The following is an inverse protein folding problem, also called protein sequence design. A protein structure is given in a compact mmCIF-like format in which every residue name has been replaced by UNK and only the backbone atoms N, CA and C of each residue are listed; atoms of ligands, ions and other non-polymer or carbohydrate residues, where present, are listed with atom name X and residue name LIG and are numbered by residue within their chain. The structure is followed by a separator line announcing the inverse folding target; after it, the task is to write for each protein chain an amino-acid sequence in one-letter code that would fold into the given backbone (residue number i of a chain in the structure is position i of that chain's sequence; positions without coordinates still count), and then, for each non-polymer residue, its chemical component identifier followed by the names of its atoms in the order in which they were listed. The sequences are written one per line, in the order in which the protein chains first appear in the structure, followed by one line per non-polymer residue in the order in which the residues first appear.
data_IF_524312020821
#
_entry.id   IF_524312020821
#
_cell.length_a   1.000
_cell.length_b   1.000
_cell.length_c   1.000
_cell.angle_alpha   90.00
_cell.angle_beta   90.00
_cell.angle_gamma   90.00
#
_symmetry.space_group_name_H-M   'P 1'
#
loop_
_entity.id
_entity.type
_entity.pdbx_description
1 polymer ?
#
# COMPACT_ATOMS: atom_id res chain seq x y z
N UNK A 1 12.27 8.02 3.89
CA UNK A 1 11.73 8.81 2.79
C UNK A 1 12.16 8.41 1.37
N UNK A 2 13.64 8.07 1.44
CA UNK A 2 14.36 7.26 0.25
C UNK A 2 13.63 6.26 -0.25
N UNK A 3 13.54 5.20 1.00
CA UNK A 3 12.81 3.86 0.38
C UNK A 3 11.36 3.44 -0.29
N UNK A 4 10.92 4.90 -0.18
CA UNK A 4 9.53 5.20 -0.64
C UNK A 4 9.77 4.97 -2.43
N UNK A 5 10.62 6.43 -2.49
CA UNK A 5 10.96 6.66 -3.89
C UNK A 5 11.98 5.38 -4.85
N UNK A 6 11.93 3.91 -4.12
CA UNK A 6 12.58 3.15 -4.94
C UNK A 6 11.43 2.37 -5.60
N UNK A 7 9.97 2.47 -4.64
CA UNK A 7 8.53 2.13 -5.12
C UNK A 7 8.01 2.67 -6.15
N UNK A 8 8.60 4.41 -6.32
CA UNK A 8 7.95 5.11 -7.25
C UNK A 8 8.36 4.88 -8.74
N UNK A 9 9.85 4.62 -8.33
CA UNK A 9 10.75 4.24 -9.57
C UNK A 9 10.41 2.93 -10.41
N UNK A 10 9.95 1.65 -9.40
CA UNK A 10 9.88 0.40 -9.61
C UNK A 10 8.58 0.54 -10.67
N UNK A 11 7.42 1.47 -9.91
CA UNK A 11 6.45 1.88 -10.92
C UNK A 11 6.25 2.41 -11.85
N UNK A 12 7.20 3.66 -12.02
CA UNK A 12 7.66 4.59 -13.64
C UNK A 12 8.23 3.43 -14.21
N UNK A 13 9.12 2.88 -14.22
CA UNK A 13 9.81 1.70 -14.90
C UNK A 13 8.48 0.44 -15.76
N UNK A 14 8.13 0.32 -14.59
CA UNK A 14 6.37 -0.49 -15.38
C UNK A 14 5.94 0.20 -16.35
N UNK A 15 5.83 1.42 -16.34
CA UNK A 15 5.66 1.77 -17.67
C UNK A 15 6.56 2.55 -18.85
N UNK A 16 7.64 1.67 -19.08
CA UNK A 16 8.65 1.58 -19.52
C UNK A 16 9.36 2.69 -19.91
N UNK A 17 9.78 3.34 -18.66
CA UNK A 17 10.76 4.54 -18.32
C UNK A 17 12.08 4.15 -18.13
N UNK A 18 13.19 4.70 -18.37
CA UNK A 18 14.34 5.11 -17.72
C UNK A 18 14.18 5.53 -16.53
N UNK A 19 14.53 4.95 -15.48
CA UNK A 19 14.06 6.13 -13.81
C UNK A 19 15.79 6.51 -13.27
N UNK A 20 16.21 7.26 -13.69
CA UNK A 20 17.17 8.28 -12.79
C UNK A 20 16.55 8.81 -11.39
N UNK A 21 17.34 9.03 -10.22
CA UNK A 21 16.96 9.10 -9.02
C UNK A 21 17.03 11.01 -9.07
N UNK A 22 17.49 11.63 -7.63
CA UNK A 22 17.33 13.05 -7.42
C UNK A 22 18.25 13.82 -8.43
N UNK A 23 17.73 14.65 -9.21
CA UNK A 23 18.15 15.73 -10.19
C UNK A 23 18.08 17.14 -9.80
N UNK A 24 19.17 17.87 -9.71
CA UNK A 24 19.16 19.42 -9.25
C UNK A 24 19.54 20.36 -10.67
N UNK A 25 18.40 20.73 -10.68
CA UNK A 25 18.41 22.07 -11.50
C UNK A 25 18.71 23.00 -10.80
N UNK A 26 19.84 24.30 -11.61
CA UNK A 26 20.15 25.24 -10.97
C UNK A 26 19.02 26.41 -11.59
N UNK A 27 18.66 26.86 -10.79
CA UNK A 27 17.42 27.56 -11.19
C UNK A 27 17.64 29.61 -10.85
N UNK A 28 17.34 30.43 -12.27
CA UNK A 28 17.76 31.85 -11.16
C UNK A 28 16.49 31.98 -10.86
N UNK A 29 16.07 32.63 -9.99
CA UNK A 29 15.37 33.14 -9.46
C UNK A 29 15.23 34.96 -8.73
N UNK A 30 13.93 35.75 -8.97
CA UNK A 30 14.45 37.15 -8.51
C UNK A 30 13.96 37.05 -6.66
N UNK A 31 14.86 37.75 -6.30
CA UNK A 31 14.88 37.94 -4.51
C UNK A 31 13.42 38.67 -4.27
N UNK A 32 13.01 38.41 -2.87
CA UNK A 32 12.07 39.33 -2.29
C UNK A 32 12.68 40.67 -2.31
N UNK A 33 13.87 41.53 -2.27
CA UNK A 33 14.39 42.63 -2.19
C UNK A 33 13.58 43.66 -3.30
N UNK A 34 13.09 44.36 -2.25
CA UNK A 34 12.16 45.87 -2.93
C UNK A 34 12.80 47.11 -3.33
N UNK A 35 14.09 47.03 -2.36
CA UNK A 35 14.99 48.39 -3.13
C UNK A 35 15.54 47.87 -4.46
N UNK A 36 15.80 46.88 -5.09
CA UNK A 36 16.59 46.93 -6.33
C UNK A 36 16.23 45.13 -6.59
N UNK A 37 16.69 44.67 -7.85
CA UNK A 37 16.32 43.88 -8.39
C UNK A 37 17.17 42.80 -8.19
N UNK A 38 17.40 42.10 -7.66
CA UNK A 38 18.40 40.52 -7.11
C UNK A 38 17.97 39.18 -7.93
N UNK A 39 18.64 38.72 -8.09
CA UNK A 39 18.85 37.46 -8.56
C UNK A 39 19.80 36.23 -7.84
N UNK A 40 19.00 35.46 -7.13
CA UNK A 40 20.13 34.31 -6.69
C UNK A 40 19.60 33.64 -7.17
N UNK A 41 20.55 32.17 -7.88
CA UNK A 41 20.61 30.68 -8.52
C UNK A 41 20.74 29.80 -7.38
N UNK A 42 19.80 29.20 -7.19
CA UNK A 42 19.48 27.91 -6.06
C UNK A 42 19.55 26.30 -6.83
N UNK A 43 19.78 25.28 -6.25
CA UNK A 43 19.52 23.72 -7.11
C UNK A 43 17.81 23.58 -6.06
N UNK A 44 17.35 23.26 -6.96
CA UNK A 44 16.02 22.99 -7.01
C UNK A 44 15.88 21.33 -7.08
N UNK A 45 15.54 20.66 -6.50
CA UNK A 45 15.53 19.14 -6.74
C UNK A 45 14.38 18.89 -7.54
N UNK A 46 14.53 17.98 -8.28
CA UNK A 46 13.26 16.86 -8.51
C UNK A 46 13.74 15.31 -8.06
N UNK A 47 12.81 15.18 -7.63
CA UNK A 47 13.01 13.81 -6.61
C UNK A 47 13.25 12.43 -7.68
N UNK A 48 12.30 12.30 -8.90
CA UNK A 48 13.05 11.16 -9.98
C UNK A 48 12.68 12.00 -11.49
N UNK A 49 13.65 11.18 -11.57
CA UNK A 49 13.34 11.54 -13.63
C UNK A 49 12.98 10.29 -14.18
N UNK A 50 12.42 10.35 -14.66
CA UNK A 50 11.61 9.23 -15.39
C UNK A 50 11.64 9.31 -17.69
N UNK A 51 12.47 8.95 -18.00
CA UNK A 51 12.04 8.65 -19.67
C UNK A 51 12.30 8.06 -20.41
N UNK A 52 11.40 8.42 -21.88
CA UNK A 52 11.36 7.54 -22.67
C UNK A 52 11.32 8.27 -24.34
N UNK A 53 12.05 7.30 -25.48
CA UNK A 53 12.08 8.50 -26.54
C UNK A 53 10.63 9.91 -26.66
N UNK A 54 9.65 9.24 -26.50
CA UNK A 54 8.32 10.08 -26.72
C UNK A 54 7.89 11.01 -24.89
N UNK A 55 8.48 10.74 -24.27
CA UNK A 55 7.96 11.60 -22.67
C UNK A 55 9.19 11.49 -22.04
N UNK A 56 9.40 12.75 -21.03
CA UNK A 56 9.76 13.07 -20.20
C UNK A 56 8.57 13.44 -18.63
N UNK A 57 9.04 12.39 -17.57
CA UNK A 57 8.52 12.63 -16.11
C UNK A 57 9.22 13.31 -15.19
N UNK A 58 8.62 14.81 -14.81
CA UNK A 58 9.20 15.14 -13.39
C UNK A 58 8.50 14.81 -12.12
N UNK A 59 9.22 14.15 -11.66
CA UNK A 59 8.34 13.59 -10.40
C UNK A 59 8.64 14.16 -9.24
N UNK A 60 7.85 14.39 -8.47
CA UNK A 60 7.98 14.72 -6.98
C UNK A 60 7.22 13.85 -5.94
N UNK A 61 7.81 13.07 -5.56
CA UNK A 61 7.93 12.21 -4.44
C UNK A 61 7.82 12.61 -2.78
N UNK A 62 6.80 12.19 -1.99
CA UNK A 62 6.63 12.49 -0.54
C UNK A 62 5.70 11.11 0.01
N UNK A 63 6.74 10.53 1.12
CA UNK A 63 5.89 8.97 1.60
C UNK A 63 5.05 9.66 2.59
N UNK A 64 5.32 10.69 3.69
CA UNK A 64 4.44 10.50 4.53
C UNK A 64 4.30 9.14 5.97
N UNK A 65 4.32 7.98 5.38
CA UNK A 65 4.08 6.62 5.62
C UNK A 65 4.60 6.69 7.20
N UNK A 66 3.37 6.83 8.20
CA UNK A 66 4.02 6.80 10.08
C UNK A 66 4.04 8.06 10.18
N UNK A 67 3.23 9.20 9.32
CA UNK A 67 2.90 10.56 9.67
C UNK A 67 1.53 11.24 9.44
N UNK A 68 1.14 12.79 9.56
CA UNK A 68 0.03 12.90 9.45
C UNK A 68 -0.35 13.06 8.04
N UNK A 69 0.34 12.75 6.66
CA UNK A 69 0.28 13.20 5.32
C UNK A 69 0.01 14.78 4.99
N UNK A 70 0.55 14.28 3.64
CA UNK A 70 0.53 15.82 2.68
C UNK A 70 -1.26 16.60 3.10
N UNK A 71 -0.60 17.66 3.68
CA UNK A 71 -1.27 19.18 3.94
C UNK A 71 -1.76 19.71 2.66
N UNK A 72 -2.92 19.54 2.42
CA UNK A 72 -3.94 21.04 1.78
C UNK A 72 -3.00 21.97 1.08
N UNK A 73 -2.99 22.81 2.26
CA UNK A 73 -2.15 24.03 2.36
C UNK A 73 -0.73 24.21 1.86
N UNK A 74 0.09 22.80 2.07
CA UNK A 74 1.25 22.87 1.47
C UNK A 74 1.36 22.55 0.50
N UNK A 75 -0.02 21.92 -0.80
CA UNK A 75 -0.02 21.49 -2.47
C UNK A 75 -0.54 22.96 -2.80
N UNK A 76 -1.62 23.33 -1.89
CA UNK A 76 -2.11 24.73 -3.00
C UNK A 76 -2.02 25.99 -2.15
N UNK A 77 -1.18 27.07 -2.77
CA UNK A 77 -0.77 27.83 -2.57
C UNK A 77 -1.91 28.67 -2.21
N UNK A 78 -2.29 28.40 -0.85
CA UNK A 78 -3.36 29.32 -0.17
C UNK A 78 -2.53 30.82 0.71
N UNK A 79 -1.56 30.53 0.76
CA UNK A 79 -1.01 31.71 1.13
C UNK A 79 -0.08 32.83 0.55
N UNK A 80 -0.17 32.62 -1.05
CA UNK A 80 0.16 33.28 -1.87
C UNK A 80 1.83 33.29 -1.88
N UNK A 81 2.48 33.83 -2.92
CA UNK A 81 3.79 33.20 -3.41
C UNK A 81 4.93 33.09 -2.66
N UNK A 82 4.89 33.09 -1.29
CA UNK A 82 5.56 32.69 0.02
C UNK A 82 4.97 31.25 0.80
N UNK A 83 4.26 30.36 0.02
CA UNK A 83 3.85 29.02 0.55
C UNK A 83 5.86 28.38 0.37
N UNK A 84 5.66 27.68 1.80
CA UNK A 84 7.06 27.05 1.75
C UNK A 84 7.25 25.50 1.21
N UNK A 85 5.54 24.97 1.40
CA UNK A 85 5.57 23.79 0.85
C UNK A 85 6.03 23.51 -0.34
N UNK A 86 6.30 22.16 -1.19
CA UNK A 86 6.03 21.84 -2.37
C UNK A 86 6.18 22.56 -3.84
N UNK A 87 7.00 23.82 -3.44
CA UNK A 87 7.59 24.56 -4.64
C UNK A 87 7.56 23.93 -6.19
N UNK A 88 7.62 23.07 -6.21
CA UNK A 88 7.60 22.10 -7.65
C UNK A 88 5.99 22.31 -8.35
N UNK A 89 5.27 21.95 -7.20
CA UNK A 89 3.59 21.87 -7.20
C UNK A 89 3.39 23.59 -7.47
N UNK A 90 3.45 24.21 -6.25
CA UNK A 90 2.96 25.72 -6.21
C UNK A 90 3.26 26.76 -6.72
N UNK A 91 4.59 26.61 -7.40
CA UNK A 91 5.38 27.84 -7.78
C UNK A 91 5.20 27.41 -9.19
N UNK A 92 4.68 28.84 -9.74
CA UNK A 92 3.97 28.46 -11.75
C UNK A 92 5.70 28.95 -11.90
N UNK A 93 6.30 30.03 -11.49
CA UNK A 93 7.12 30.51 -12.29
C UNK A 93 8.50 29.65 -11.92
N UNK A 94 8.96 28.68 -10.81
CA UNK A 94 9.87 28.22 -10.60
C UNK A 94 9.86 26.74 -11.78
N UNK A 95 8.40 26.06 -11.38
CA UNK A 95 8.04 24.77 -12.17
C UNK A 95 8.24 25.27 -13.79
N UNK A 96 7.96 26.25 -14.26
CA UNK A 96 8.38 26.70 -15.75
C UNK A 96 9.76 26.54 -16.02
N UNK A 97 10.45 27.40 -14.83
CA UNK A 97 12.04 27.15 -15.19
C UNK A 97 12.83 25.74 -15.35
N UNK A 98 11.98 24.81 -14.23
CA UNK A 98 12.12 23.83 -13.96
C UNK A 98 12.01 22.50 -15.31
N UNK A 99 10.80 23.19 -15.56
CA UNK A 99 10.73 22.22 -16.86
C UNK A 99 11.14 22.64 -17.52
N UNK A 100 11.59 23.83 -18.44
CA UNK A 100 12.78 24.42 -19.26
C UNK A 100 13.88 23.58 -19.46
N UNK A 101 14.71 23.91 -17.85
CA UNK A 101 15.54 23.65 -18.36
C UNK A 101 15.72 21.85 -18.02
N UNK A 102 15.37 21.33 -17.83
CA UNK A 102 14.69 19.81 -17.98
C UNK A 102 14.56 19.42 -19.55
N UNK A 103 13.89 19.78 -19.91
CA UNK A 103 13.71 20.09 -21.67
C UNK A 103 15.57 20.27 -21.95
N UNK A 104 16.22 21.77 -21.98
CA UNK A 104 17.28 21.83 -22.53
C UNK A 104 17.76 20.80 -22.15
N UNK A 105 18.19 20.35 -21.18
CA UNK A 105 19.60 18.62 -20.67
C UNK A 105 18.94 17.36 -21.37
N UNK A 106 17.88 17.30 -21.59
CA UNK A 106 17.50 16.11 -22.17
C UNK A 106 16.75 15.79 -23.48
N UNK A 107 16.75 17.05 -23.69
CA UNK A 107 16.12 17.49 -25.21
C UNK A 107 15.18 17.08 -25.83
N UNK A 108 14.02 17.29 -24.71
CA UNK A 108 12.93 16.82 -24.94
C UNK A 108 11.99 18.71 -25.11
N UNK A 109 11.07 18.59 -25.66
CA UNK A 109 9.68 19.55 -25.82
C UNK A 109 8.94 19.52 -24.80
N UNK A 110 8.61 20.79 -23.97
CA UNK A 110 7.87 20.88 -22.92
C UNK A 110 6.43 19.99 -22.84
N UNK A 111 5.58 19.53 -24.59
CA UNK A 111 4.80 19.47 -23.90
C UNK A 111 4.66 17.91 -24.18
N UNK A 112 5.96 17.38 -24.29
CA UNK A 112 6.66 16.16 -23.72
C UNK A 112 7.11 15.24 -22.58
N UNK A 113 6.75 17.02 -21.46
CA UNK A 113 6.80 16.91 -20.18
C UNK A 113 5.55 16.30 -19.22
N UNK A 114 5.49 15.59 -18.34
CA UNK A 114 4.55 14.96 -17.26
C UNK A 114 5.10 15.10 -16.00
N UNK A 115 4.47 16.12 -15.45
CA UNK A 115 4.82 16.61 -14.20
C UNK A 115 4.42 15.56 -13.48
N UNK A 116 4.45 15.08 -12.43
CA UNK A 116 3.57 13.76 -10.95
C UNK A 116 4.23 14.51 -9.63
N UNK A 117 3.16 13.97 -9.28
CA UNK A 117 3.02 14.06 -7.68
C UNK A 117 2.66 12.69 -6.80
N UNK A 118 3.98 11.88 -6.27
CA UNK A 118 3.88 10.62 -5.66
C UNK A 118 3.10 10.73 -4.52
N UNK A 119 1.84 10.75 -3.63
CA UNK A 119 1.69 10.89 -2.55
C UNK A 119 2.05 9.16 -1.64
N UNK A 120 2.69 9.05 -0.75
CA UNK A 120 2.67 7.58 0.13
C UNK A 120 1.24 7.98 1.10
N UNK A 121 0.99 9.30 1.63
CA UNK A 121 -0.11 9.40 2.21
C UNK A 121 -0.54 11.16 2.27
N UNK A 122 -2.19 10.84 2.06
CA UNK A 122 -2.59 12.48 2.12
C UNK A 122 -3.48 12.33 3.50
N UNK A 123 -3.27 13.85 3.84
CA UNK A 123 -4.47 14.28 5.26
C UNK A 123 -5.38 13.39 5.31
N UNK A 124 -6.38 12.91 6.31
CA UNK A 124 -7.35 12.12 6.41
C UNK A 124 -8.62 13.47 5.38
N UNK A 125 -8.79 12.55 4.13
CA UNK A 125 -10.28 13.59 3.41
C UNK A 125 -9.93 14.47 2.56
N UNK A 126 -8.18 14.63 2.45
CA UNK A 126 -8.02 15.76 1.88
C UNK A 126 -7.22 15.41 0.43
N UNK A 127 -7.11 13.66 0.03
CA UNK A 127 -6.99 13.59 -1.62
C UNK A 127 -7.76 14.11 -2.72
N UNK A 128 -8.84 13.88 -2.53
CA UNK A 128 -9.70 14.39 -3.57
C UNK A 128 -9.32 16.25 -4.26
N UNK A 129 -9.47 17.02 -3.19
CA UNK A 129 -8.80 17.84 -2.85
C UNK A 129 -7.66 18.58 -3.60
N UNK A 130 -6.56 17.75 -3.31
CA UNK A 130 -5.40 17.98 -4.01
C UNK A 130 -5.88 17.53 -5.55
N UNK A 131 -5.75 16.43 -5.73
CA UNK A 131 -6.08 15.53 -7.40
C UNK A 131 -6.92 16.83 -7.96
N UNK A 132 -7.92 17.41 -7.77
CA UNK A 132 -8.99 18.72 -7.96
C UNK A 132 -8.04 19.69 -8.27
N UNK A 133 -7.22 20.22 -7.29
CA UNK A 133 -6.29 21.29 -7.49
C UNK A 133 -5.21 21.01 -8.71
N UNK A 134 -4.92 19.91 -8.24
CA UNK A 134 -3.65 19.52 -9.40
C UNK A 134 -4.44 19.12 -11.27
N UNK A 135 -5.46 19.31 -11.18
CA UNK A 135 -5.58 19.19 -12.46
C UNK A 135 -5.78 20.02 -13.37
N UNK A 136 -6.33 20.95 -12.34
CA UNK A 136 -6.16 22.59 -13.06
C UNK A 136 -5.19 22.98 -13.22
N UNK A 137 -3.95 22.57 -12.79
CA UNK A 137 -2.36 23.29 -13.23
C UNK A 137 -1.74 22.46 -14.20
N UNK A 138 -1.71 23.39 -15.60
CA UNK A 138 -1.04 22.77 -16.79
C UNK A 138 0.67 22.92 -16.08
N UNK A 139 1.47 21.90 -16.59
CA UNK A 139 2.45 21.79 -16.27
C UNK A 139 3.51 20.82 -17.56
N UNK A 140 3.94 21.20 -18.42
CA UNK A 140 4.48 20.73 -19.16
C UNK A 140 3.08 20.17 -20.45
N UNK A 141 3.35 19.01 -20.97
CA UNK A 141 2.04 18.99 -21.82
C UNK A 141 0.69 18.42 -21.01
N UNK A 142 0.47 18.64 -20.02
CA UNK A 142 -1.09 18.44 -19.40
C UNK A 142 -0.67 18.80 -17.90
N UNK A 143 -2.13 18.66 -17.58
CA UNK A 143 -2.49 18.33 -16.01
C UNK A 143 -1.16 18.11 -15.56
N UNK A 144 -1.07 18.34 -13.54
CA UNK A 144 0.07 17.99 -13.13
C UNK A 144 -0.86 16.65 -12.53
N UNK A 145 -0.18 15.45 -12.70
CA UNK A 145 -0.79 14.05 -12.34
C UNK A 145 -0.90 13.57 -10.34
N UNK A 146 -1.72 12.90 -10.16
CA UNK A 146 -1.02 12.56 -8.76
C UNK A 146 -1.39 11.04 -8.92
N UNK A 147 -0.45 10.46 -8.33
CA UNK A 147 -0.73 8.86 -7.72
C UNK A 147 0.00 9.04 -6.05
N UNK A 148 -1.23 7.84 -5.65
CA UNK A 148 -1.38 7.81 -4.48
C UNK A 148 -0.48 6.33 -4.03
N UNK A 149 -0.71 6.04 -2.93
CA UNK A 149 0.57 4.56 -2.35
C UNK A 149 -0.21 3.70 -3.16
N UNK A 150 -1.50 3.33 -2.95
CA UNK A 150 -2.30 2.07 -3.90
C UNK A 150 -2.08 2.12 -5.62
N UNK A 151 -1.79 3.42 -6.06
CA UNK A 151 -1.68 2.88 -7.39
C UNK A 151 -0.37 2.75 -7.85
N UNK A 152 0.76 3.10 -6.79
CA UNK A 152 2.10 2.62 -6.61
C UNK A 152 2.59 1.17 -6.19
N UNK A 153 1.76 0.58 -5.23
CA UNK A 153 1.27 -0.24 -4.77
C UNK A 153 1.05 -1.43 -5.85
N UNK A 154 -0.58 -1.47 -6.22
CA UNK A 154 -0.75 -2.09 -7.40
C UNK A 154 0.35 -2.46 -8.93
N UNK A 155 0.35 -1.59 -9.06
CA UNK A 155 1.48 -1.46 -10.04
C UNK A 155 2.69 -2.39 -9.56
N UNK A 156 3.79 -2.04 -8.54
CA UNK A 156 4.65 -2.57 -8.33
C UNK A 156 4.28 -3.72 -7.83
N UNK A 157 3.35 -4.20 -7.56
CA UNK A 157 2.56 -5.74 -7.46
C UNK A 157 2.82 -6.81 -8.35
N UNK A 158 2.19 -5.75 -9.18
CA UNK A 158 1.73 -6.55 -10.79
C UNK A 158 3.01 -6.86 -11.35
N UNK A 159 3.88 -6.01 -11.22
CA UNK A 159 5.21 -6.57 -11.99
C UNK A 159 5.84 -7.40 -11.07
N UNK A 160 6.21 -7.51 -9.68
CA UNK A 160 6.45 -8.47 -9.04
C UNK A 160 6.00 -10.05 -9.49
N UNK A 161 4.91 -9.99 -9.54
CA UNK A 161 3.99 -11.27 -10.07
C UNK A 161 4.70 -11.57 -11.73
N UNK A 162 5.53 -10.87 -11.97
CA UNK A 162 6.15 -11.11 -13.28
C UNK A 162 7.26 -12.22 -13.56
N UNK A 163 7.60 -13.20 -13.79
CA UNK A 163 8.43 -14.06 -14.52
C UNK A 163 9.89 -13.57 -14.97
N UNK A 164 9.84 -12.31 -15.48
CA UNK A 164 10.81 -11.62 -15.80
C UNK A 164 11.65 -11.40 -14.49
N UNK A 165 13.05 -11.58 -14.35
CA UNK A 165 13.96 -11.32 -14.07
C UNK A 165 14.33 -9.90 -13.66
N UNK A 166 14.36 -9.13 -12.83
CA UNK A 166 14.50 -7.62 -12.54
C UNK A 166 15.80 -7.17 -11.34
N UNK A 167 16.87 -7.16 -11.45
CA UNK A 167 17.81 -7.31 -10.57
C UNK A 167 17.36 -5.73 -9.44
N UNK A 168 16.56 -5.55 -8.97
CA UNK A 168 15.71 -4.50 -8.01
C UNK A 168 15.52 -5.05 -6.42
N UNK A 169 16.25 -4.30 -5.41
CA UNK A 169 16.15 -4.95 -4.13
C UNK A 169 14.32 -4.09 -3.61
N UNK A 170 13.92 -3.41 -3.90
CA UNK A 170 13.12 -3.32 -3.48
C UNK A 170 11.42 -4.42 -4.45
N UNK A 171 12.06 -4.55 -5.67
CA UNK A 171 10.75 -5.80 -5.94
C UNK A 171 11.28 -7.08 -5.65
N UNK A 172 12.49 -7.11 -5.25
CA UNK A 172 12.86 -8.92 -4.31
C UNK A 172 11.71 -8.70 -3.10
N UNK A 173 11.78 -7.28 -2.08
CA UNK A 173 11.31 -7.20 -1.43
C UNK A 173 10.01 -7.69 -1.21
N UNK A 174 9.35 -7.04 -2.44
CA UNK A 174 7.54 -6.84 -2.75
C UNK A 174 7.67 -8.24 -2.96
N UNK A 175 8.38 -9.45 -3.96
CA UNK A 175 8.32 -10.57 -3.86
C UNK A 175 7.94 -11.29 -2.75
N UNK A 176 9.36 -10.95 -2.25
CA UNK A 176 9.30 -11.70 -0.92
C UNK A 176 8.01 -11.66 -0.29
N UNK A 177 7.24 -10.88 0.32
CA UNK A 177 6.54 -10.21 0.72
C UNK A 177 5.34 -11.18 0.28
N UNK A 178 4.94 -11.23 -1.31
CA UNK A 178 3.55 -11.99 -1.34
C UNK A 178 3.88 -13.68 -1.09
N UNK A 179 4.92 -14.02 -1.55
CA UNK A 179 5.45 -15.28 -1.11
C UNK A 179 5.24 -15.68 0.55
N UNK A 180 5.42 -14.50 1.53
CA UNK A 180 5.25 -15.22 2.25
C UNK A 180 3.75 -15.04 3.08
N UNK A 181 3.17 -14.07 2.33
CA UNK A 181 1.17 -13.72 2.52
C UNK A 181 0.59 -15.45 1.86
N UNK A 182 1.43 -15.64 0.87
CA UNK A 182 1.08 -17.36 0.23
C UNK A 182 1.86 -18.54 1.06
N UNK A 183 2.16 -18.71 2.11
CA UNK A 183 2.64 -19.29 2.98
C UNK A 183 1.69 -19.36 4.31
N UNK A 184 1.73 -18.30 4.71
CA UNK A 184 0.86 -17.67 5.58
C UNK A 184 -0.57 -18.14 5.67
N UNK A 185 -1.45 -17.77 4.42
CA UNK A 185 -2.04 -18.49 3.61
C UNK A 185 -2.62 -20.19 3.26
N UNK A 186 -1.39 -20.57 2.74
CA UNK A 186 -1.60 -22.30 3.35
C UNK A 186 -1.25 -22.60 4.49
N UNK A 187 -0.62 -22.10 5.22
CA UNK A 187 -0.42 -22.76 6.83
C UNK A 187 -1.91 -22.47 7.51
N UNK A 188 -2.65 -21.07 7.31
CA UNK A 188 -4.18 -21.13 7.68
C UNK A 188 -5.34 -22.05 7.41
N UNK A 189 -4.97 -22.58 6.11
CA UNK A 189 -6.19 -23.56 5.26
C UNK A 189 -5.76 -24.84 5.81
N UNK A 190 -4.62 -25.34 6.10
CA UNK A 190 -4.20 -26.50 6.51
C UNK A 190 -4.75 -26.66 7.95
N UNK A 191 -4.78 -25.35 8.76
CA UNK A 191 -5.54 -25.84 10.09
C UNK A 191 -7.20 -25.78 10.15
N UNK A 192 -7.70 -25.07 9.03
CA UNK A 192 -8.77 -25.25 9.15
C UNK A 192 -9.15 -26.37 8.90
N UNK A 193 -8.76 -27.55 7.48
CA UNK A 193 -9.22 -28.47 7.74
C UNK A 193 -9.38 -29.89 8.25
N UNK A 194 -7.96 -29.43 8.75
CA UNK A 194 -7.98 -30.91 10.26
C UNK A 194 -8.77 -30.57 11.02
N UNK A 195 -9.15 -29.32 11.10
CA UNK A 195 -10.35 -29.39 12.64
C UNK A 195 -11.72 -29.72 11.77
N UNK A 196 -12.25 -29.35 10.61
CA UNK A 196 -13.66 -29.39 9.52
C UNK A 196 -13.62 -31.07 9.80
N UNK A 197 -12.19 -32.10 9.10
CA UNK A 197 -12.29 -32.87 9.44
C UNK A 197 -12.57 -33.82 10.61
N UNK A 198 -11.47 -33.44 11.17
CA UNK A 198 -12.02 -33.89 13.18
C UNK A 198 -13.03 -34.03 13.27
N UNK A 199 -14.07 -32.75 12.93
CA UNK A 199 -15.61 -32.44 13.39
C UNK A 199 -15.87 -33.51 12.59
N UNK A 200 -16.06 -33.76 11.80
CA UNK A 200 -16.67 -34.61 10.60
C UNK A 200 -17.14 -36.16 11.10
N UNK A 201 -15.69 -36.81 11.41
CA UNK A 201 -15.45 -37.59 11.87
C UNK A 201 -16.50 -38.43 12.93
N UNK A 202 -16.21 -37.19 14.25
CA UNK A 202 -16.91 -37.28 15.21
C UNK A 202 -18.22 -37.08 15.14
N UNK A 203 -18.64 -36.42 13.64
CA UNK A 203 -20.28 -36.20 14.23
C UNK A 203 -20.47 -37.88 12.84
N UNK A 204 -19.94 -38.26 12.58
CA UNK A 204 -20.39 -39.85 11.81
C UNK A 204 -20.37 -40.89 13.18
N UNK A 205 -19.22 -40.75 14.21
CA UNK A 205 -19.40 -41.67 15.54
C UNK A 205 -20.13 -41.13 16.13
N UNK A 206 -20.61 -39.95 16.59
CA UNK A 206 -21.86 -39.60 17.28
C UNK A 206 -22.53 -38.21 17.06
N UNK A 207 -23.28 -38.47 16.15
CA UNK A 207 -24.86 -38.06 15.67
C UNK A 207 -25.40 -37.09 16.76
N UNK A 208 -25.61 -36.13 16.68
CA UNK A 208 -27.01 -35.23 17.58
C UNK A 208 -27.96 -36.61 17.65
N UNK A 209 -28.38 -36.06 19.35
CA UNK A 209 -29.32 -37.21 19.67
C UNK A 209 -28.79 -38.55 20.35
N UNK A 210 -27.58 -38.80 19.73
CA UNK A 210 -26.57 -40.17 20.71
C UNK A 210 -26.59 -39.66 22.14
N UNK A 211 -26.76 -40.52 22.88
CA UNK A 211 -26.76 -40.44 24.02
C UNK A 211 -24.97 -41.22 24.37
N UNK A 212 -24.79 -40.34 25.14
CA UNK A 212 -23.44 -40.99 25.67
C UNK A 212 -22.82 -40.24 26.67
N UNK A 213 -21.69 -40.96 27.54
CA UNK A 213 -21.39 -41.10 28.74
C UNK A 213 -19.80 -40.66 28.80
N UNK A 214 -19.19 -39.42 29.42
CA UNK A 214 -17.91 -39.38 29.44
C UNK A 214 -17.71 -40.07 30.53
N UNK A 215 -16.48 -40.84 30.38
CA UNK A 215 -15.20 -41.58 31.45
C UNK A 215 -14.71 -40.66 31.96
N UNK A 216 -14.34 -39.67 32.02
CA UNK A 216 -14.00 -38.64 33.35
C UNK A 216 -14.32 -38.63 34.22
N UNK A 217 -15.84 -37.93 34.16
CA UNK A 217 -16.58 -37.75 35.15
C UNK A 217 -18.10 -38.19 35.31
N UNK A 218 -18.37 -39.24 34.38
CA UNK A 218 -19.45 -39.74 34.42
C UNK A 218 -21.13 -39.20 34.19
N UNK A 219 -20.61 -37.79 33.31
CA UNK A 219 -21.82 -37.60 32.70
C UNK A 219 -22.08 -37.88 31.81
N UNK A 220 -23.48 -38.29 32.21
CA UNK A 220 -24.31 -39.29 30.80
C UNK A 220 -25.53 -37.91 30.45
N UNK A 221 -25.55 -37.93 28.71
CA UNK A 221 -26.96 -36.81 28.55
C UNK A 221 -26.71 -37.22 26.76
N UNK A 222 -26.91 -36.34 25.83
CA UNK A 222 -27.61 -36.44 24.83
C UNK A 222 -26.18 -35.57 24.42
N UNK A 223 -25.78 -35.72 23.11
CA UNK A 223 -25.18 -34.81 21.80
C UNK A 223 -25.87 -33.95 21.23
N UNK A 224 -25.47 -32.61 21.56
CA UNK A 224 -26.01 -31.31 21.24
C UNK A 224 -25.69 -30.53 20.21
N UNK A 225 -24.33 -31.46 19.44
CA UNK A 225 -23.60 -30.80 18.46
C UNK A 225 -21.94 -30.74 19.12
N UNK A 226 -21.09 -29.69 18.55
CA UNK A 226 -19.48 -30.08 18.13
C UNK A 226 -18.81 -28.63 18.18
N UNK A 227 -17.41 -28.99 18.84
CA UNK A 227 -16.87 -28.04 18.78
C UNK A 227 -15.01 -28.49 18.73
N UNK A 228 -14.79 -27.66 18.11
CA UNK A 228 -13.14 -27.22 18.24
C UNK A 228 -12.67 -25.65 19.14
N UNK A 229 -12.67 -26.67 20.32
CA UNK A 229 -11.39 -25.97 21.22
C UNK A 229 -9.89 -25.82 20.26
N UNK A 230 -9.72 -24.63 20.53
CA UNK A 230 -8.04 -24.48 19.96
C UNK A 230 -7.03 -25.49 19.65
N UNK A 231 -7.19 -26.57 20.16
CA UNK A 231 -6.49 -27.79 20.08
C UNK A 231 -6.96 -28.40 18.69
N UNK A 232 -6.38 -29.12 18.19
CA UNK A 232 -6.96 -30.32 16.65
C UNK A 232 -7.47 -31.06 17.13
N UNK A 233 -8.50 -31.70 18.50
CA UNK A 233 -9.33 -32.52 18.84
C UNK A 233 -10.21 -32.26 18.90
N UNK A 234 -11.31 -33.11 18.43
CA UNK A 234 -12.90 -32.79 18.38
C UNK A 234 -13.44 -32.77 19.47
N UNK A 235 -14.50 -32.00 20.08
CA UNK A 235 -15.16 -32.04 20.78
C UNK A 235 -16.90 -31.93 21.03
N UNK A 236 -17.62 -33.22 22.00
CA UNK A 236 -18.65 -32.89 22.00
C UNK A 236 -19.54 -31.80 22.75
N UNK A 237 -20.54 -31.60 22.72
CA UNK A 237 -21.14 -30.59 22.95
C UNK A 237 -22.64 -31.65 23.61
N UNK A 238 -23.01 -32.04 25.14
CA UNK A 238 -23.49 -32.93 25.61
C UNK A 238 -24.28 -32.53 26.44
N UNK A 239 -25.82 -32.16 26.62
CA UNK A 239 -26.34 -31.95 27.22
C UNK A 239 -27.14 -32.68 28.61
N UNK A 240 -26.60 -32.94 29.68
CA UNK A 240 -26.58 -33.80 30.78
C UNK A 240 -28.19 -33.82 31.07
N UNK A 241 -28.49 -35.44 31.13
CA UNK A 241 -29.91 -35.39 31.49
C UNK A 241 -30.70 -34.88 32.96
N UNK A 242 -29.73 -35.03 33.98
CA UNK A 242 -30.07 -34.90 35.56
C UNK A 242 -30.30 -33.12 35.48
N UNK A 243 -28.72 -32.41 35.07
CA UNK A 243 -28.91 -31.49 35.56
C UNK A 243 -29.41 -30.59 34.65
N UNK A 244 -29.99 -31.18 33.21
CA UNK A 244 -30.17 -30.20 31.56
C UNK A 244 -28.40 -29.32 31.41
N UNK A 245 -27.70 -29.15 32.26
CA UNK A 245 -26.38 -27.88 31.74
C UNK A 245 -26.14 -28.90 30.42
N UNK A 246 -25.39 -27.73 29.65
CA UNK A 246 -24.06 -27.87 28.37
C UNK A 246 -22.68 -28.49 29.49
N UNK A 247 -22.11 -29.46 28.51
CA UNK A 247 -20.75 -29.51 28.98
C UNK A 247 -20.24 -29.81 27.61
N UNK A 248 -18.82 -29.56 27.71
CA UNK A 248 -18.17 -29.63 26.24
C UNK A 248 -16.69 -30.69 27.15
N UNK A 249 -16.56 -32.18 26.15
CA UNK A 249 -15.91 -33.38 26.69
C UNK A 249 -15.05 -33.38 25.46
N UNK A 250 -14.14 -33.82 25.35
CA UNK A 250 -13.73 -34.52 24.40
C UNK A 250 -13.96 -35.94 23.90
N UNK A 251 -14.18 -35.85 22.63
CA UNK A 251 -14.96 -37.19 21.87
C UNK A 251 -13.99 -38.36 22.14
N UNK A 252 -12.68 -38.60 22.49
CA UNK A 252 -12.00 -39.81 22.82
C UNK A 252 -12.44 -40.30 24.40
N UNK A 253 -13.21 -39.60 24.93
CA UNK A 253 -13.70 -39.73 26.63
C UNK A 253 -15.30 -40.16 26.60
N UNK A 254 -15.85 -39.89 25.33
CA UNK A 254 -17.24 -39.83 25.56
C UNK A 254 -17.18 -41.56 24.35
N UNK A 255 -18.20 -42.68 25.04
CA UNK A 255 -18.73 -43.89 24.92
C UNK A 255 -20.26 -43.75 24.68
N UNK A 256 -20.81 -44.14 23.49
CA UNK A 256 -22.39 -44.33 23.63
C UNK A 256 -22.86 -45.34 24.03
N UNK A 257 -24.23 -45.24 24.94
CA UNK A 257 -24.61 -45.70 25.45
C UNK A 257 -26.07 -46.39 24.71
#
# INVERSE_FOLDING_TARGET
MESYESLVALAMQAENLLVSGPVKFKIKMKTAKKEYDEYQEHGYEVDLIGMRHDKLVLATVKSFLGSGGVKLKEVINAEGANGKGYKMLNNVELRTKMINAACDIYGYKPSQVEVRFYAGQFMSGKEQEVRDWCATQIAGGGPIEVYNLLNVIDTVTSLAKSKTYIDDPALVAVKSMLIAEEFRSKANKTKATKAEYATTEVALRFPIGTRVEASKDNIVGLVIGYSNQQTSKPYLKIRNEDSGLVWIRSASTCQIL
#
